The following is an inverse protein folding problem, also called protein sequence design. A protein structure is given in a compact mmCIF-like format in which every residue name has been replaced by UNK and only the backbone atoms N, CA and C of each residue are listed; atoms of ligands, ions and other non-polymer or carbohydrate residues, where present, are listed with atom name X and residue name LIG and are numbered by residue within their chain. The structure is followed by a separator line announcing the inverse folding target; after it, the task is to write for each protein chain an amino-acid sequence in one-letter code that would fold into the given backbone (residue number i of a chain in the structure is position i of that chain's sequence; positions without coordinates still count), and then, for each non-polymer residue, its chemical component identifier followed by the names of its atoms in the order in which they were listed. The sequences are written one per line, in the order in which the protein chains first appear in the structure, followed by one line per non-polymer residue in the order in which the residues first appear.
data_IF_414279673796
#
_entry.id   IF_414279673796
#
_cell.length_a   1.000
_cell.length_b   1.000
_cell.length_c   1.000
_cell.angle_alpha   90.00
_cell.angle_beta   90.00
_cell.angle_gamma   90.00
#
_symmetry.space_group_name_H-M   'P 1'
#
loop_
_entity.id
_entity.type
_entity.pdbx_description
1 polymer ?
#
# COMPACT_ATOMS: atom_id res chain seq x y z
N UNK A 1 -8.61 -3.83 7.62
CA UNK A 1 -8.09 -4.82 7.47
C UNK A 1 -7.71 -5.02 6.56
N UNK A 2 -6.21 -4.53 5.62
CA UNK A 2 -6.54 -4.38 4.49
C UNK A 2 -5.20 -4.93 3.62
N UNK A 3 -5.76 -5.96 2.31
CA UNK A 3 -5.26 -6.65 1.63
C UNK A 3 -4.19 -6.13 1.03
N UNK A 4 -2.69 -6.01 0.60
CA UNK A 4 -1.78 -5.82 0.28
C UNK A 4 -2.06 -6.59 -1.43
N UNK A 5 -2.30 -5.97 -2.32
CA UNK A 5 -2.11 -6.81 -3.96
C UNK A 5 -1.17 -6.47 -4.73
N UNK A 6 -0.16 -7.22 -5.12
CA UNK A 6 0.62 -7.16 -6.25
C UNK A 6 1.78 -6.26 -5.78
N UNK A 7 2.20 -7.21 -4.41
CA UNK A 7 3.57 -6.48 -3.65
C UNK A 7 4.83 -7.01 -4.05
N UNK A 8 4.60 -8.06 -5.19
CA UNK A 8 6.18 -8.67 -5.96
C UNK A 8 6.41 -9.60 -5.47
N UNK A 9 7.55 -10.50 -5.67
CA UNK A 9 7.78 -12.01 -5.91
C UNK A 9 8.10 -12.17 -4.01
N UNK A 10 8.53 -11.29 -3.32
CA UNK A 10 8.67 -11.58 -1.98
C UNK A 10 8.36 -12.06 -1.10
N UNK A 11 6.74 -10.84 -1.40
CA UNK A 11 5.67 -10.82 -0.63
C UNK A 11 4.81 -12.27 -1.21
N UNK A 12 5.05 -12.51 -2.67
CA UNK A 12 4.20 -13.41 -3.05
C UNK A 12 5.17 -14.99 -2.10
N UNK A 13 6.12 -14.80 -2.10
CA UNK A 13 6.99 -16.32 -1.29
C UNK A 13 6.37 -15.91 0.19
N UNK A 14 6.49 -14.96 0.71
CA UNK A 14 6.15 -15.22 2.34
C UNK A 14 4.64 -15.37 2.67
N UNK A 15 3.69 -14.96 1.62
CA UNK A 15 2.42 -15.20 1.40
C UNK A 15 2.17 -16.98 1.02
N UNK A 16 2.97 -17.35 0.16
CA UNK A 16 2.98 -18.93 0.04
C UNK A 16 3.84 -19.64 0.71
N UNK A 17 4.53 -19.33 2.02
CA UNK A 17 4.91 -19.83 3.47
C UNK A 17 4.27 -19.97 4.17
N UNK A 18 3.39 -18.72 4.56
CA UNK A 18 2.37 -18.83 5.23
C UNK A 18 1.24 -19.22 5.38
N UNK A 19 1.05 -19.60 4.16
CA UNK A 19 -0.36 -21.09 3.58
C UNK A 19 0.06 -21.79 3.69
N UNK A 20 1.36 -22.14 4.06
CA UNK A 20 1.78 -23.81 3.86
C UNK A 20 2.18 -24.11 5.04
N UNK A 21 2.07 -23.18 6.30
CA UNK A 21 2.77 -23.29 7.39
C UNK A 21 1.26 -22.92 8.79
N UNK A 22 0.27 -22.35 8.01
CA UNK A 22 -0.99 -22.28 8.14
C UNK A 22 -1.02 -21.04 9.89
N UNK A 23 0.02 -19.86 8.96
CA UNK A 23 0.29 -18.30 9.98
C UNK A 23 -0.53 -17.75 9.20
N UNK A 24 -1.41 -16.51 9.92
CA UNK A 24 -1.61 -15.72 9.30
C UNK A 24 -0.18 -14.16 9.14
N UNK A 25 -0.13 -13.50 8.19
CA UNK A 25 1.04 -12.26 8.79
C UNK A 25 0.50 -11.10 8.73
N UNK A 26 0.86 -10.28 9.31
CA UNK A 26 0.07 -8.59 9.42
C UNK A 26 1.68 -8.02 9.21
N UNK A 27 1.53 -6.97 8.83
CA UNK A 27 2.63 -6.12 9.12
C UNK A 27 1.94 -4.61 8.95
N UNK A 28 2.54 -3.54 9.31
CA UNK A 28 2.74 -2.30 8.86
C UNK A 28 4.10 -1.67 7.86
N UNK A 29 3.71 -0.21 7.46
CA UNK A 29 4.86 0.23 6.94
C UNK A 29 6.30 0.22 8.21
N UNK A 30 8.07 -0.12 7.14
CA UNK A 30 8.69 -0.62 8.18
C UNK A 30 9.40 1.17 8.11
N UNK A 31 8.59 1.58 9.55
CA UNK A 31 9.31 2.77 9.42
C UNK A 31 8.37 3.36 11.07
N UNK A 32 9.22 4.23 11.88
CA UNK A 32 8.94 5.45 12.53
C UNK A 32 7.28 5.88 12.51
N UNK A 33 6.79 5.77 13.56
CA UNK A 33 5.07 5.89 12.59
C UNK A 33 5.18 7.89 12.30
N UNK A 34 3.93 8.23 11.70
CA UNK A 34 4.05 9.00 11.23
C UNK A 34 5.42 10.02 10.42
N UNK A 35 6.21 8.96 10.13
CA UNK A 35 7.16 9.44 9.15
C UNK A 35 7.47 9.59 8.27
N UNK A 36 6.29 8.73 6.83
CA UNK A 36 5.37 8.39 5.77
C UNK A 36 6.99 7.30 5.64
N UNK A 37 6.25 7.24 4.63
CA UNK A 37 7.13 5.48 3.35
C UNK A 37 8.26 5.66 3.32
N UNK A 38 9.34 4.60 3.15
CA UNK A 38 10.43 4.49 3.50
C UNK A 38 10.76 3.90 1.58
N UNK A 39 11.91 3.94 1.08
CA UNK A 39 11.99 3.87 -0.36
C UNK A 39 13.09 3.28 -0.40
N UNK A 40 14.17 3.18 0.24
CA UNK A 40 15.17 2.54 0.17
C UNK A 40 15.44 1.95 1.54
N UNK A 41 16.38 0.72 1.95
CA UNK A 41 17.39 0.29 2.88
C UNK A 41 17.74 1.48 3.52
N UNK A 42 18.33 1.96 3.44
CA UNK A 42 19.04 3.66 3.98
C UNK A 42 18.51 4.59 4.69
N UNK A 43 17.02 4.74 4.53
CA UNK A 43 16.32 5.54 4.90
C UNK A 43 15.84 5.20 6.01
N UNK A 44 15.64 3.69 6.72
CA UNK A 44 15.23 3.08 7.70
C UNK A 44 15.58 3.83 9.05
N UNK A 45 14.54 4.14 9.65
CA UNK A 45 15.15 4.32 10.87
C UNK A 45 16.02 3.30 11.76
N UNK A 46 17.32 3.02 11.87
CA UNK A 46 18.23 2.31 12.87
C UNK A 46 17.61 1.45 14.41
N UNK A 47 16.65 1.98 14.84
CA UNK A 47 15.68 1.50 16.23
C UNK A 47 15.07 0.88 15.31
N UNK A 48 14.37 0.50 14.10
CA UNK A 48 14.10 -0.26 13.54
C UNK A 48 14.26 -1.67 13.08
N UNK A 49 15.46 -0.80 12.07
CA UNK A 49 16.64 -1.71 11.91
C UNK A 49 17.08 -3.09 13.16
N UNK A 50 17.15 -2.48 14.48
CA UNK A 50 17.78 -2.87 15.19
C UNK A 50 17.18 -3.89 16.11
N UNK A 51 15.71 -4.08 16.06
CA UNK A 51 14.46 -4.73 16.28
C UNK A 51 14.09 -6.08 15.72
N UNK A 52 14.90 -6.10 14.35
CA UNK A 52 14.06 -6.87 13.39
C UNK A 52 15.17 -8.00 13.45
N UNK A 53 14.50 -9.69 13.55
CA UNK A 53 15.23 -10.57 13.21
C UNK A 53 15.73 -10.99 11.88
N UNK A 54 14.97 -10.35 10.99
CA UNK A 54 14.92 -10.56 9.39
C UNK A 54 15.36 -8.91 8.65
N UNK A 55 16.41 -8.37 8.24
CA UNK A 55 16.36 -7.74 7.26
C UNK A 55 16.74 -7.92 5.51
N UNK A 56 15.84 -7.15 4.83
CA UNK A 56 15.67 -7.60 3.54
C UNK A 56 16.11 -5.89 2.79
N UNK A 57 16.98 -6.13 1.50
CA UNK A 57 17.54 -4.91 1.13
C UNK A 57 17.09 -5.34 -0.43
N UNK A 58 16.04 -4.45 -1.04
CA UNK A 58 15.46 -5.46 -2.34
C UNK A 58 15.75 -4.06 -3.20
N UNK A 59 17.16 -2.77 -2.69
CA UNK A 59 16.94 -2.01 -3.51
C UNK A 59 15.64 -0.77 -3.69
N UNK A 60 15.62 0.03 -4.20
CA UNK A 60 14.90 1.16 -4.69
C UNK A 60 13.08 0.65 -4.69
N UNK A 61 12.49 0.82 -4.09
CA UNK A 61 10.87 0.62 -4.40
C UNK A 61 10.32 0.98 -5.47
N UNK A 62 9.91 0.15 -6.70
CA UNK A 62 8.78 0.78 -7.76
C UNK A 62 7.88 1.43 -7.13
N UNK A 63 7.69 2.77 -7.72
CA UNK A 63 6.60 3.66 -7.67
C UNK A 63 7.22 5.11 -6.40
N UNK A 64 8.55 4.62 -6.13
CA UNK A 64 9.23 5.76 -4.79
C UNK A 64 8.73 7.34 -5.67
N UNK A 65 8.67 8.09 -4.46
CA UNK A 65 7.65 9.45 -4.89
C UNK A 65 8.58 10.47 -3.92
N UNK A 66 8.22 11.53 -4.06
CA UNK A 66 8.91 12.73 -3.66
C UNK A 66 7.96 13.20 -2.53
N UNK A 67 6.60 12.67 -2.44
CA UNK A 67 5.33 12.65 -1.78
C UNK A 67 5.51 11.76 -0.15
N UNK A 68 6.39 10.81 -0.44
CA UNK A 68 6.16 9.66 0.97
C UNK A 68 4.86 8.76 0.84
N UNK A 69 4.29 8.86 -0.39
CA UNK A 69 2.96 7.94 -0.92
C UNK A 69 2.72 6.72 -0.55
N UNK A 70 2.23 5.85 0.28
CA UNK A 70 2.40 4.58 -0.05
C UNK A 70 1.20 3.81 -0.91
N UNK A 71 0.40 2.71 -0.31
CA UNK A 71 -0.48 1.96 -1.70
C UNK A 71 -1.64 2.84 -1.70
N UNK A 72 -2.53 2.50 -2.18
CA UNK A 72 -3.80 2.73 -2.76
C UNK A 72 -4.70 2.17 -1.74
N UNK A 73 -5.91 2.58 -0.50
CA UNK A 73 -6.51 1.42 0.17
C UNK A 73 -7.92 1.92 -0.52
N UNK A 74 -8.72 0.83 -0.86
CA UNK A 74 -10.24 1.18 -1.66
C UNK A 74 -11.16 0.15 -0.83
N UNK A 75 -12.41 0.35 -0.39
CA UNK A 75 -12.65 -0.60 -0.13
C UNK A 75 -13.40 -1.53 -1.12
N UNK A 76 -13.79 -2.75 -1.10
CA UNK A 76 -13.96 -3.10 -2.47
C UNK A 76 -15.30 -4.08 -1.96
N UNK A 77 -16.22 -3.56 -0.81
CA UNK A 77 -17.56 -3.36 -1.42
C UNK A 77 -18.14 -2.26 -1.72
N UNK A 78 -17.68 -1.37 -1.19
CA UNK A 78 -18.47 0.31 -1.45
C UNK A 78 -17.98 0.74 -2.36
N UNK A 79 -16.44 -0.12 -2.91
CA UNK A 79 -15.34 1.04 -4.38
C UNK A 79 -15.06 2.42 -3.40
N UNK A 80 -15.04 2.53 -2.59
CA UNK A 80 -15.08 3.85 -1.48
C UNK A 80 -13.07 3.69 -1.29
N UNK A 81 -12.73 5.14 -2.34
CA UNK A 81 -11.09 4.81 -2.09
C UNK A 81 -10.63 5.45 -0.74
N UNK A 82 -10.55 5.17 0.37
CA UNK A 82 -9.98 4.99 1.50
C UNK A 82 -8.86 5.92 1.46
N UNK A 83 -7.69 5.76 0.65
CA UNK A 83 -6.46 6.18 0.63
C UNK A 83 -6.23 6.59 -0.52
N UNK A 84 -6.01 7.43 -1.28
CA UNK A 84 -5.56 8.00 -2.22
C UNK A 84 -3.89 7.66 -2.19
N UNK A 85 -2.80 6.68 -3.15
CA UNK A 85 -1.42 6.42 -2.79
C UNK A 85 -1.04 6.38 -4.21
N UNK A 86 0.09 5.80 -3.95
CA UNK A 86 1.53 5.83 -4.97
C UNK A 86 0.21 5.40 -6.31
N UNK A 87 0.67 5.95 -8.09
CA UNK A 87 0.34 5.46 -8.82
C UNK A 87 -1.55 5.85 -8.96
N UNK A 88 -2.37 5.80 -7.83
CA UNK A 88 -3.27 5.87 -7.81
C UNK A 88 -4.55 6.37 -8.86
N UNK A 89 -3.93 7.18 -10.15
CA UNK A 89 -4.47 7.57 -11.23
C UNK A 89 -4.31 6.36 -12.03
N UNK A 90 -3.37 5.46 -12.44
CA UNK A 90 -3.32 4.52 -13.22
C UNK A 90 -3.97 3.55 -12.60
N UNK A 91 -4.16 3.15 -11.28
CA UNK A 91 -5.21 2.25 -11.03
C UNK A 91 -6.51 2.25 -11.08
N UNK A 92 -6.71 3.79 -11.18
CA UNK A 92 -8.06 4.17 -11.54
C UNK A 92 -9.01 3.59 -13.44
N UNK A 93 -7.52 3.80 -13.96
CA UNK A 93 -7.41 3.82 -14.97
C UNK A 93 -7.95 2.03 -15.51
N UNK A 94 -6.67 1.23 -15.15
CA UNK A 94 -6.84 0.15 -15.18
C UNK A 94 -8.38 -0.75 -14.72
N UNK A 95 -8.87 -0.29 -13.62
CA UNK A 95 -9.56 -0.74 -12.90
C UNK A 95 -11.15 -0.32 -13.91
N UNK A 96 -11.37 0.80 -14.73
CA UNK A 96 -11.97 1.67 -15.38
C UNK A 96 -12.80 0.59 -16.19
N UNK A 97 -11.06 0.52 -17.04
CA UNK A 97 -10.82 -0.11 -18.34
C UNK A 97 -11.27 -1.78 -17.88
N UNK A 98 -10.74 -2.44 -16.77
CA UNK A 98 -11.41 -3.82 -17.32
C UNK A 98 -12.71 -3.95 -16.11
N UNK A 99 -13.03 -3.53 -15.51
CA UNK A 99 -14.48 -4.21 -14.18
C UNK A 99 -15.64 -2.83 -14.98
N UNK A 100 -15.07 -1.65 -15.38
CA UNK A 100 -16.29 -0.24 -15.25
C UNK A 100 -16.54 0.18 -14.50
N UNK A 101 -15.59 0.08 -13.24
CA UNK A 101 -16.18 0.51 -11.74
C UNK A 101 -14.86 1.87 -11.93
N UNK A 102 -15.68 2.91 -11.64
CA UNK A 102 -14.74 3.91 -11.58
C UNK A 102 -14.89 5.35 -10.47
N UNK A 103 -13.84 4.37 -9.25
CA UNK A 103 -12.86 5.47 -8.29
C UNK A 103 -13.04 6.95 -8.13
N UNK A 104 -12.40 7.71 -9.03
CA UNK A 104 -12.79 9.01 -9.37
C UNK A 104 -14.31 9.36 -9.15
N UNK A 105 -15.24 9.28 -9.62
CA UNK A 105 -16.32 9.52 -9.96
C UNK A 105 -16.89 9.74 -8.49
N UNK A 106 -16.49 7.87 -7.56
CA UNK A 106 -17.12 7.63 -6.67
C UNK A 106 -16.91 8.62 -5.04
N UNK A 107 -15.30 8.42 -5.52
CA UNK A 107 -14.87 9.33 -4.61
C UNK A 107 -14.95 11.02 -4.63
N UNK A 108 -15.74 11.69 -5.77
CA UNK A 108 -16.04 12.92 -6.25
C UNK A 108 -17.26 13.32 -5.60
N UNK A 109 -18.21 11.93 -5.46
CA UNK A 109 -19.59 12.01 -4.99
C UNK A 109 -19.66 12.16 -3.27
N UNK A 110 -18.35 11.44 -2.79
CA UNK A 110 -18.61 10.73 -1.33
C UNK A 110 -17.71 12.57 -0.17
N UNK A 111 -17.14 13.11 -1.45
CA UNK A 111 -16.75 14.79 -0.67
C UNK A 111 -17.80 15.58 -0.24
N UNK A 112 -17.93 15.88 0.93
CA UNK A 112 -19.09 16.69 1.61
C UNK A 112 -19.09 17.28 1.31
N UNK A 113 -20.74 17.62 0.68
CA UNK A 113 -20.40 19.37 0.25
C UNK A 113 -20.17 20.06 1.85
N UNK A 114 -19.20 21.50 1.11
CA UNK A 114 -18.62 22.15 2.01
C UNK A 114 -19.70 22.64 2.42
N UNK A 115 -19.54 22.60 3.91
CA UNK A 115 -20.33 23.33 4.89
C UNK A 115 -20.34 24.73 5.27
N UNK A 116 -21.61 25.34 4.74
CA UNK A 116 -21.55 26.81 4.19
C UNK A 116 -21.55 27.89 5.65
#
# INVERSE_FOLDING_TARGET
MDMLLNAGPLHDEIARLARKNDYAISGSSANQSLTGSKFVFEDIEEQVVEISDITIDYGLVPYCNDKGLGSTIVDLISYETIRVGAVYEQICDIVKDTFDIDFKTILMTQAKPAIR
#
